data_IF_451446657986
#
_entry.id   IF_451446657986
#
_cell.length_a   1.000
_cell.length_b   1.000
_cell.length_c   1.000
_cell.angle_alpha   90.00
_cell.angle_beta   90.00
_cell.angle_gamma   90.00
#
_symmetry.space_group_name_H-M   'P 1'
#
loop_
_entity.id
_entity.type
_entity.pdbx_description
1 polymer ?
#
# COMPACT_ATOMS: atom_id res chain seq x y z
N UNK A 1 -11.43 -68.79 -15.57
CA UNK A 1 -10.24 -67.56 -16.04
C UNK A 1 -10.35 -66.37 -14.98
N UNK A 2 -9.01 -66.51 -13.97
CA UNK A 2 -8.42 -65.56 -13.06
C UNK A 2 -7.74 -64.19 -13.99
N UNK A 3 -9.31 -62.81 -13.69
CA UNK A 3 -8.66 -61.63 -13.73
C UNK A 3 -7.38 -60.83 -12.70
N UNK A 4 -6.24 -60.56 -13.44
CA UNK A 4 -5.60 -60.29 -12.11
C UNK A 4 -5.60 -58.67 -12.70
N UNK A 5 -5.67 -57.94 -11.39
CA UNK A 5 -5.61 -56.56 -11.81
C UNK A 5 -4.12 -55.88 -10.78
N UNK A 6 -3.55 -55.07 -11.99
CA UNK A 6 -2.08 -54.79 -12.14
C UNK A 6 -2.64 -53.30 -11.21
N UNK A 7 -1.87 -53.13 -10.12
CA UNK A 7 -1.83 -51.63 -9.03
C UNK A 7 -0.88 -51.51 -9.42
N UNK A 8 -0.81 -50.12 -9.91
CA UNK A 8 0.35 -48.93 -10.55
C UNK A 8 0.29 -48.35 -9.27
N UNK A 9 0.99 -48.19 -8.41
CA UNK A 9 1.82 -47.40 -7.10
C UNK A 9 2.35 -46.14 -7.51
N UNK A 10 2.03 -44.94 -7.63
CA UNK A 10 2.35 -43.64 -8.02
C UNK A 10 3.30 -43.39 -6.83
N UNK A 11 4.60 -43.03 -6.83
CA UNK A 11 5.36 -42.08 -5.91
C UNK A 11 5.22 -41.22 -5.72
N UNK A 12 4.79 -40.07 -5.21
CA UNK A 12 4.45 -38.92 -5.13
C UNK A 12 5.92 -38.46 -3.66
N UNK A 13 6.93 -38.06 -4.41
CA UNK A 13 8.46 -37.24 -3.84
C UNK A 13 7.86 -36.01 -3.45
N UNK A 14 7.25 -35.73 -2.03
CA UNK A 14 7.47 -34.58 -1.86
C UNK A 14 8.57 -33.91 -1.25
N UNK A 15 9.08 -32.88 -1.92
CA UNK A 15 10.25 -32.05 -0.94
C UNK A 15 9.66 -30.88 -0.31
N UNK A 16 10.03 -31.00 0.98
CA UNK A 16 9.91 -30.67 1.92
C UNK A 16 10.89 -29.48 1.86
N UNK A 17 10.94 -28.45 1.63
CA UNK A 17 12.15 -26.79 1.69
C UNK A 17 11.53 -26.03 3.34
N UNK A 18 12.67 -26.20 4.46
CA UNK A 18 12.50 -25.99 5.43
C UNK A 18 13.28 -24.74 5.23
N UNK A 19 12.38 -23.38 5.34
CA UNK A 19 12.95 -21.96 5.34
C UNK A 19 13.13 -22.00 7.13
N UNK A 20 14.60 -22.11 7.38
CA UNK A 20 14.92 -21.82 8.41
C UNK A 20 14.97 -20.68 9.01
N UNK A 21 14.19 -19.91 10.07
CA UNK A 21 13.49 -18.22 10.86
C UNK A 21 15.31 -18.23 11.27
N UNK A 22 15.65 -17.62 11.23
CA UNK A 22 16.91 -17.40 12.85
C UNK A 22 15.47 -16.20 13.63
N UNK A 23 15.30 -16.89 14.49
CA UNK A 23 15.21 -15.91 15.70
C UNK A 23 16.65 -15.66 16.00
N UNK A 24 16.82 -14.08 16.63
CA UNK A 24 17.37 -13.59 17.69
C UNK A 24 16.74 -12.22 18.24
N UNK A 25 16.21 -12.38 18.84
CA UNK A 25 15.96 -11.27 19.76
C UNK A 25 16.86 -10.56 21.09
N UNK A 26 17.66 -10.19 21.04
CA UNK A 26 18.91 -9.78 22.02
C UNK A 26 18.20 -8.24 22.16
N UNK A 27 18.37 -7.56 23.26
CA UNK A 27 17.91 -6.25 23.59
C UNK A 27 19.26 -4.91 23.69
N UNK A 28 18.50 -3.49 23.06
CA UNK A 28 19.37 -3.03 22.94
C UNK A 28 18.17 -1.83 23.29
N UNK A 29 18.64 -0.31 24.74
CA UNK A 29 17.80 0.14 25.10
C UNK A 29 17.90 1.82 24.02
N UNK A 30 16.56 2.00 23.62
CA UNK A 30 16.12 2.95 22.95
C UNK A 30 16.25 4.46 23.26
N UNK A 31 17.90 4.73 22.99
CA UNK A 31 18.62 6.05 23.20
C UNK A 31 19.20 6.73 22.45
N UNK A 32 19.23 7.27 21.20
CA UNK A 32 19.79 8.31 20.66
C UNK A 32 20.29 7.29 19.12
N UNK A 33 19.71 6.72 18.79
CA UNK A 33 19.76 6.49 16.86
C UNK A 33 19.39 7.61 16.25
N UNK A 34 19.25 8.66 16.29
CA UNK A 34 18.72 10.09 15.10
C UNK A 34 19.99 10.95 14.56
N UNK A 35 21.28 10.49 14.86
CA UNK A 35 22.54 11.30 14.46
C UNK A 35 23.42 10.64 14.00
N UNK A 36 23.19 9.96 12.66
CA UNK A 36 24.01 9.35 11.75
C UNK A 36 23.83 9.20 10.28
N UNK A 37 22.86 9.48 9.89
CA UNK A 37 22.33 9.97 8.18
C UNK A 37 22.56 11.12 8.27
N UNK A 38 23.94 11.68 7.59
CA UNK A 38 24.06 12.51 6.87
C UNK A 38 25.13 13.01 6.06
N UNK A 39 24.32 11.99 4.73
CA UNK A 39 24.11 12.59 3.35
C UNK A 39 24.42 13.98 3.22
N UNK A 40 25.72 14.79 2.71
CA UNK A 40 26.16 16.63 2.71
C UNK A 40 25.14 16.60 2.27
N UNK A 41 24.60 17.86 2.19
CA UNK A 41 23.96 18.81 2.38
C UNK A 41 23.96 20.05 1.63
N UNK A 42 25.19 19.58 0.94
CA UNK A 42 25.57 20.73 -0.34
C UNK A 42 24.77 20.09 -1.62
N UNK A 43 23.99 21.21 -1.93
CA UNK A 43 24.19 21.87 -2.96
C UNK A 43 24.33 21.13 -4.24
N UNK A 44 23.28 20.14 -4.48
CA UNK A 44 23.47 19.86 -5.82
C UNK A 44 22.46 19.69 -6.82
N UNK A 45 21.98 20.07 -8.55
CA UNK A 45 21.01 19.71 -8.62
C UNK A 45 20.63 18.25 -8.87
N UNK A 46 19.59 17.81 -8.39
CA UNK A 46 19.11 16.69 -7.86
C UNK A 46 18.96 15.46 -9.03
N UNK A 47 19.12 16.02 -10.58
CA UNK A 47 18.80 15.31 -11.71
C UNK A 47 19.79 14.53 -11.72
N UNK A 48 20.99 15.10 -11.69
CA UNK A 48 22.44 14.57 -12.53
C UNK A 48 23.04 13.45 -11.23
N UNK A 49 22.75 12.77 -10.03
CA UNK A 49 23.25 12.63 -8.81
C UNK A 49 23.21 11.25 -9.06
N UNK A 50 24.85 10.77 -9.79
CA UNK A 50 25.15 8.87 -9.55
C UNK A 50 26.27 8.77 -8.34
N UNK A 51 25.34 8.21 -7.56
CA UNK A 51 25.74 7.76 -6.13
C UNK A 51 26.22 6.59 -5.85
N UNK A 52 27.18 6.37 -5.05
CA UNK A 52 26.69 4.83 -4.48
C UNK A 52 26.19 4.96 -2.72
N UNK A 53 25.54 4.67 -2.86
CA UNK A 53 24.98 4.36 -1.70
C UNK A 53 25.09 3.10 -0.63
N UNK A 54 25.93 3.73 0.64
CA UNK A 54 25.85 2.58 1.68
C UNK A 54 25.08 3.26 2.81
N UNK A 55 23.84 3.45 2.51
CA UNK A 55 23.30 4.33 3.63
C UNK A 55 22.14 3.14 4.05
N UNK A 56 23.02 2.63 5.00
CA UNK A 56 22.32 0.93 6.02
C UNK A 56 21.58 1.53 5.97
N UNK A 57 20.00 0.70 5.28
CA UNK A 57 19.85 -0.84 4.85
C UNK A 57 20.87 -1.10 3.34
N UNK A 58 21.07 0.03 2.61
CA UNK A 58 21.48 -0.08 1.57
C UNK A 58 22.74 -1.14 1.13
N UNK A 59 22.36 -2.55 1.01
CA UNK A 59 23.33 -3.24 0.64
C UNK A 59 23.76 -2.70 -0.84
N UNK A 60 25.44 -2.63 -0.95
CA UNK A 60 25.98 -2.69 -2.49
C UNK A 60 24.87 -2.44 -3.74
N UNK A 61 24.80 -0.91 -3.83
CA UNK A 61 24.69 -0.83 -5.73
C UNK A 61 24.67 1.00 -5.70
N UNK A 62 24.34 1.33 -7.03
CA UNK A 62 24.43 2.23 -7.64
C UNK A 62 23.05 3.10 -7.84
N UNK A 63 22.94 4.56 -7.47
CA UNK A 63 21.71 5.03 -7.77
C UNK A 63 22.03 6.51 -8.68
N UNK A 64 20.98 6.17 -9.78
CA UNK A 64 20.94 7.58 -10.42
C UNK A 64 19.41 8.14 -11.12
N UNK A 65 19.06 9.05 -11.40
CA UNK A 65 17.83 9.69 -11.58
C UNK A 65 16.96 8.69 -12.85
N UNK A 66 15.99 8.45 -12.50
CA UNK A 66 15.39 6.94 -13.16
C UNK A 66 15.33 7.82 -14.89
N UNK A 67 15.21 8.43 -15.07
CA UNK A 67 15.42 9.02 -16.89
C UNK A 67 16.63 8.58 -17.48
N UNK A 68 17.55 8.74 -16.92
CA UNK A 68 19.14 8.87 -17.03
C UNK A 68 19.91 7.32 -16.91
N UNK A 69 19.54 7.04 -15.41
CA UNK A 69 19.91 5.72 -15.12
C UNK A 69 19.02 4.81 -15.16
N UNK A 70 18.68 4.00 -16.46
CA UNK A 70 17.61 3.18 -16.67
C UNK A 70 17.52 2.04 -15.62
N UNK A 71 16.13 1.16 -15.82
CA UNK A 71 16.13 -0.17 -15.16
C UNK A 71 16.28 -0.85 -16.33
N UNK A 72 16.96 -2.03 -16.88
CA UNK A 72 16.68 -3.07 -17.52
C UNK A 72 15.54 -3.49 -18.04
N UNK A 73 14.31 -3.53 -17.04
CA UNK A 73 12.94 -4.43 -17.49
C UNK A 73 12.36 -2.92 -16.97
N UNK A 74 11.37 -3.26 -17.29
CA UNK A 74 10.24 -2.48 -17.14
C UNK A 74 10.10 -0.78 -17.18
N UNK A 75 11.35 -0.04 -16.95
CA UNK A 75 11.22 1.06 -17.31
C UNK A 75 10.21 2.46 -17.79
N UNK A 76 9.82 1.54 -18.86
CA UNK A 76 8.49 2.58 -19.33
C UNK A 76 7.81 2.50 -18.28
N UNK A 77 7.11 1.88 -17.60
CA UNK A 77 6.31 1.96 -16.57
C UNK A 77 6.79 2.54 -15.54
N UNK A 78 7.80 2.67 -15.32
CA UNK A 78 8.91 3.74 -14.29
C UNK A 78 8.32 5.17 -15.15
N UNK A 79 8.97 5.42 -15.64
CA UNK A 79 8.75 6.57 -16.75
C UNK A 79 7.82 6.74 -16.82
N UNK A 80 6.30 5.93 -17.37
CA UNK A 80 4.90 6.26 -17.02
C UNK A 80 4.16 6.71 -16.20
N UNK A 81 4.66 6.22 -14.83
CA UNK A 81 4.11 6.41 -13.59
C UNK A 81 4.50 7.34 -13.02
N UNK A 82 6.14 8.13 -12.56
CA UNK A 82 6.66 8.70 -12.00
C UNK A 82 5.67 10.24 -12.20
N UNK A 83 5.83 10.88 -13.73
CA UNK A 83 5.01 12.02 -14.10
C UNK A 83 3.26 11.82 -13.47
N UNK A 84 2.41 11.13 -13.49
CA UNK A 84 1.06 10.86 -13.14
C UNK A 84 0.93 10.97 -11.92
N UNK A 85 1.98 10.14 -11.26
CA UNK A 85 2.46 9.51 -9.45
C UNK A 85 2.49 11.68 -9.30
N UNK A 86 3.33 12.11 -9.66
CA UNK A 86 3.61 13.56 -9.34
C UNK A 86 2.37 14.44 -9.28
N UNK A 87 1.76 14.29 -10.93
CA UNK A 87 0.49 15.04 -10.98
C UNK A 87 -0.76 14.72 -10.28
N UNK A 88 -0.63 13.37 -9.72
CA UNK A 88 -2.04 13.11 -9.32
C UNK A 88 -2.26 13.37 -7.26
N UNK A 89 -0.64 13.14 -6.66
CA UNK A 89 -0.72 13.57 -5.39
C UNK A 89 -0.06 15.26 -5.12
N UNK A 90 0.05 16.08 -6.28
CA UNK A 90 0.65 17.28 -5.87
C UNK A 90 1.79 17.16 -5.58
N UNK A 91 2.84 16.00 -5.65
CA UNK A 91 4.56 16.27 -4.99
C UNK A 91 5.48 16.32 -6.27
N UNK A 92 6.49 16.31 -5.75
CA UNK A 92 7.53 16.51 -6.75
C UNK A 92 9.07 16.18 -5.92
N UNK A 93 8.55 14.65 -5.48
CA UNK A 93 9.98 13.96 -5.26
C UNK A 93 11.39 13.66 -6.45
N UNK A 94 12.16 13.76 -6.02
CA UNK A 94 13.31 12.97 -7.06
C UNK A 94 13.31 11.84 -7.15
N UNK A 95 13.13 11.13 -8.38
CA UNK A 95 13.25 9.64 -8.03
C UNK A 95 14.59 8.94 -8.90
N UNK A 96 14.59 8.31 -7.92
CA UNK A 96 16.26 7.31 -8.50
C UNK A 96 15.88 6.06 -8.81
N UNK A 97 16.49 5.37 -9.65
CA UNK A 97 16.47 4.02 -10.06
C UNK A 97 17.66 3.38 -9.20
N UNK A 98 17.73 2.17 -8.15
CA UNK A 98 18.90 1.76 -7.60
C UNK A 98 19.32 0.43 -7.93
N UNK A 99 20.02 0.39 -8.33
CA UNK A 99 20.74 -0.34 -9.37
C UNK A 99 21.33 -1.83 -8.88
N UNK A 100 21.91 -3.17 -8.80
CA UNK A 100 22.42 -3.72 -8.37
C UNK A 100 22.10 -4.89 -7.60
N UNK A 101 22.85 -5.84 -7.00
CA UNK A 101 22.56 -7.13 -6.19
C UNK A 101 21.68 -6.16 -4.58
N UNK A 102 20.64 -7.10 -4.12
CA UNK A 102 20.45 -6.69 -3.00
C UNK A 102 19.82 -5.41 -2.64
N UNK A 103 18.84 -5.07 -3.87
CA UNK A 103 18.33 -3.50 -4.18
C UNK A 103 17.07 -4.22 -3.82
N UNK A 104 16.74 -4.53 -2.50
CA UNK A 104 15.27 -5.66 -1.85
C UNK A 104 14.04 -4.73 -1.43
N UNK A 105 14.36 -3.35 -2.21
CA UNK A 105 13.27 -2.08 -1.56
C UNK A 105 12.93 -0.90 -2.59
N UNK A 106 11.97 -0.69 -2.19
CA UNK A 106 11.14 0.97 -2.40
C UNK A 106 11.23 1.80 -1.28
N UNK A 107 11.82 3.24 -1.03
CA UNK A 107 11.68 3.76 -0.04
C UNK A 107 11.77 5.28 -0.62
N UNK A 108 11.00 5.92 0.22
CA UNK A 108 10.83 7.68 0.31
C UNK A 108 11.04 8.13 1.72
N UNK A 109 11.89 9.24 1.49
CA UNK A 109 12.70 10.17 2.41
C UNK A 109 11.99 11.49 2.08
N UNK A 110 12.13 12.14 3.06
CA UNK A 110 11.69 13.69 3.09
C UNK A 110 13.04 14.38 3.28
N UNK A 111 12.86 15.72 3.37
CA UNK A 111 14.58 16.55 3.16
C UNK A 111 15.82 15.89 2.71
N UNK A 112 15.99 16.38 0.93
CA UNK A 112 14.94 16.39 0.06
C UNK A 112 14.11 15.37 -0.10
N UNK A 113 12.55 15.66 -0.42
CA UNK A 113 12.00 14.73 -1.09
C UNK A 113 12.51 13.59 -1.82
N UNK A 114 12.56 12.52 -2.14
CA UNK A 114 13.11 11.44 -2.99
C UNK A 114 12.23 10.53 -2.59
N UNK A 115 12.64 9.07 -3.78
CA UNK A 115 12.01 8.09 -3.90
C UNK A 115 12.70 7.25 -4.47
N UNK A 116 13.69 6.08 -4.13
CA UNK A 116 14.43 5.48 -4.48
C UNK A 116 13.47 3.56 -5.13
N UNK A 117 14.00 3.04 -6.36
CA UNK A 117 13.20 1.98 -6.74
C UNK A 117 14.52 0.65 -6.88
N UNK A 118 14.17 -0.06 -6.12
CA UNK A 118 15.63 -0.97 -6.21
C UNK A 118 14.93 -2.45 -7.01
N UNK A 119 16.17 -1.98 -8.07
CA UNK A 119 16.14 -2.97 -9.10
C UNK A 119 16.17 -4.57 -8.69
N UNK A 120 15.93 -5.13 -7.97
CA UNK A 120 15.97 -6.12 -7.34
C UNK A 120 14.59 -6.63 -6.84
N UNK A 121 13.70 -5.52 -6.25
CA UNK A 121 12.43 -5.80 -6.22
C UNK A 121 11.70 -5.47 -6.78
N UNK A 122 11.87 -4.09 -7.77
CA UNK A 122 11.22 -4.24 -8.94
C UNK A 122 10.89 -5.52 -9.99
N UNK A 123 11.74 -5.97 -10.34
CA UNK A 123 12.27 -7.28 -11.11
C UNK A 123 11.26 -8.32 -10.35
N UNK A 124 11.70 -8.75 -9.13
CA UNK A 124 10.52 -9.27 -8.10
C UNK A 124 9.01 -9.07 -8.67
N UNK A 125 8.65 -7.54 -8.65
CA UNK A 125 7.18 -7.34 -8.69
C UNK A 125 6.86 -7.68 -9.75
N UNK A 126 7.37 -7.52 -10.95
CA UNK A 126 7.15 -7.87 -12.22
C UNK A 126 7.54 -9.14 -12.54
N UNK A 127 7.98 -10.31 -12.12
CA UNK A 127 7.84 -11.08 -12.43
C UNK A 127 6.96 -12.52 -11.45
N UNK A 128 6.75 -11.92 -10.45
CA UNK A 128 5.54 -12.57 -9.72
C UNK A 128 3.95 -11.58 -9.46
N UNK A 129 4.13 -10.93 -9.99
CA UNK A 129 2.76 -10.02 -10.31
C UNK A 129 2.06 -9.49 -11.53
N UNK A 130 2.32 -7.88 -11.78
CA UNK A 130 1.65 -7.67 -12.61
C UNK A 130 2.41 -6.24 -13.04
N UNK A 131 2.72 -5.46 -13.92
CA UNK A 131 2.94 -3.75 -14.23
C UNK A 131 2.15 -3.08 -12.96
N UNK A 132 0.67 -3.62 -12.82
CA UNK A 132 -0.19 -2.77 -12.31
C UNK A 132 0.59 -2.75 -10.45
N UNK A 133 0.93 -3.96 -10.16
CA UNK A 133 1.28 -4.61 -8.90
C UNK A 133 2.85 -3.19 -8.65
N UNK A 134 3.48 -3.71 -9.56
CA UNK A 134 4.78 -2.78 -9.88
C UNK A 134 4.43 -1.62 -8.90
N UNK A 135 3.60 -0.56 -10.35
CA UNK A 135 3.61 0.65 -10.05
C UNK A 135 2.57 0.94 -9.05
N UNK A 136 1.94 0.40 -8.64
CA UNK A 136 1.16 0.55 -7.24
C UNK A 136 2.15 0.35 -5.88
N UNK A 137 3.07 0.34 -5.65
CA UNK A 137 3.96 0.29 -4.93
C UNK A 137 4.76 1.42 -4.90
N UNK A 138 5.25 2.13 -6.15
CA UNK A 138 5.73 3.68 -6.42
C UNK A 138 4.69 4.72 -5.93
N UNK A 139 3.15 4.24 -6.32
CA UNK A 139 2.37 4.81 -5.41
C UNK A 139 2.11 4.86 -4.12
N UNK A 140 2.49 3.80 -3.30
CA UNK A 140 2.77 3.96 -1.74
C UNK A 140 3.71 4.82 -1.63
N UNK A 141 4.50 4.52 -2.41
CA UNK A 141 6.08 5.43 -1.97
C UNK A 141 6.14 6.94 -2.34
N UNK A 142 4.98 7.36 -3.10
CA UNK A 142 4.68 8.46 -3.68
C UNK A 142 3.19 9.34 -2.27
N UNK A 143 3.13 8.41 -1.87
CA UNK A 143 1.93 8.66 -0.56
C UNK A 143 2.52 8.65 0.86
N UNK A 144 3.68 8.72 0.60
CA UNK A 144 4.42 8.93 2.00
C UNK A 144 4.84 10.32 1.83
N UNK A 145 5.93 10.91 0.51
CA UNK A 145 5.74 11.89 0.18
C UNK A 145 5.18 12.54 0.32
N UNK A 146 3.62 12.64 0.01
CA UNK A 146 2.28 13.19 0.54
C UNK A 146 2.36 13.59 1.86
N UNK A 147 2.17 12.65 2.82
CA UNK A 147 2.29 12.96 4.31
C UNK A 147 3.34 13.47 4.89
N UNK A 148 4.60 13.36 4.43
CA UNK A 148 5.84 14.08 4.46
C UNK A 148 5.55 15.75 4.27
N UNK A 149 5.25 15.92 3.33
CA UNK A 149 4.77 17.65 3.06
C UNK A 149 3.83 18.05 3.90
N UNK A 150 2.52 17.46 4.58
CA UNK A 150 1.27 17.99 4.83
C UNK A 150 1.53 17.64 6.80
N UNK A 151 3.05 17.13 7.23
CA UNK A 151 3.05 17.07 8.46
C UNK A 151 2.39 16.24 9.07
N UNK A 152 1.75 15.23 8.62
CA UNK A 152 0.93 14.41 9.47
C UNK A 152 1.50 13.15 9.70
N UNK A 153 1.81 13.41 11.64
CA UNK A 153 2.07 13.29 12.63
C UNK A 153 1.81 11.74 12.75
N UNK A 154 0.28 12.00 12.68
CA UNK A 154 -0.28 10.19 13.01
C UNK A 154 -0.29 9.00 11.62
N UNK A 155 0.80 9.86 11.00
CA UNK A 155 1.65 8.82 9.77
C UNK A 155 2.67 8.69 10.61
N UNK A 156 3.18 8.17 11.92
CA UNK A 156 4.19 7.06 12.69
C UNK A 156 4.01 5.70 12.28
N UNK A 157 4.96 5.06 12.07
CA UNK A 157 4.78 3.66 12.13
C UNK A 157 3.66 3.05 11.02
N UNK A 158 2.97 2.00 11.75
CA UNK A 158 1.98 1.16 11.36
C UNK A 158 1.17 2.34 10.26
N UNK A 159 0.73 3.10 11.31
CA UNK A 159 -0.25 3.82 10.55
C UNK A 159 -0.28 4.55 9.36
N UNK A 160 1.33 5.00 8.85
CA UNK A 160 2.28 5.84 7.60
C UNK A 160 1.98 4.80 6.43
N UNK A 161 2.25 3.77 7.10
CA UNK A 161 2.23 2.55 5.82
C UNK A 161 0.70 2.10 5.41
N UNK A 162 -0.17 2.02 6.49
CA UNK A 162 -1.70 1.54 6.06
C UNK A 162 -2.29 3.27 5.06
N UNK A 163 -1.80 4.13 5.35
CA UNK A 163 -2.13 5.15 4.73
C UNK A 163 -1.42 5.24 3.86
N UNK A 164 -0.09 4.76 3.29
CA UNK A 164 0.01 5.10 2.02
C UNK A 164 -0.44 3.65 1.21
N UNK A 165 -0.69 2.93 1.35
CA UNK A 165 -1.06 1.71 0.70
C UNK A 165 -2.87 2.35 0.55
N UNK A 166 -3.57 2.59 1.29
CA UNK A 166 -4.67 3.34 1.31
C UNK A 166 -4.56 4.22 -0.42
N UNK A 167 -3.03 5.44 -0.65
CA UNK A 167 -3.34 5.84 -1.34
C UNK A 167 -2.92 5.48 -2.43
N UNK A 168 -2.30 4.38 -2.28
CA UNK A 168 -1.94 3.71 -3.93
C UNK A 168 -3.24 2.85 -4.11
N UNK A 169 -3.79 2.43 -3.20
CA UNK A 169 -5.52 1.79 -3.98
C UNK A 169 -6.25 3.02 -4.45
N UNK A 170 -6.31 4.41 -3.60
CA UNK A 170 -7.37 5.65 -4.55
C UNK A 170 -6.69 5.55 -5.61
N UNK A 171 -5.44 5.58 -6.31
CA UNK A 171 -4.32 6.22 -7.34
C UNK A 171 -5.25 5.22 -8.40
N UNK A 172 -5.29 3.83 -7.74
CA UNK A 172 -5.19 2.59 -8.84
C UNK A 172 -7.27 2.82 -9.45
N UNK A 173 -7.99 3.29 -8.94
CA UNK A 173 -8.85 3.42 -9.09
C UNK A 173 -10.10 4.67 -9.43
N UNK A 174 -8.85 5.77 -9.34
CA UNK A 174 -8.86 7.16 -9.83
C UNK A 174 -9.41 7.35 -11.54
N UNK A 175 -10.01 7.92 -11.50
CA UNK A 175 -10.39 8.64 -13.41
C UNK A 175 -8.81 9.48 -13.66
N UNK A 176 -8.57 10.35 -12.54
CA UNK A 176 -6.98 10.85 -12.78
C UNK A 176 -6.06 10.30 -12.47
N UNK A 177 -5.64 9.17 -11.97
CA UNK A 177 -5.00 8.06 -11.62
C UNK A 177 -4.82 6.84 -12.28
N UNK A 178 -4.57 5.85 -12.78
CA UNK A 178 -4.72 4.81 -13.39
C UNK A 178 -5.70 4.65 -13.70
N UNK A 179 -6.89 4.54 -13.54
CA UNK A 179 -8.60 3.99 -13.41
C UNK A 179 -8.64 2.56 -14.13
N UNK A 180 -7.95 1.64 -13.38
CA UNK A 180 -7.79 0.29 -13.62
C UNK A 180 -9.53 -0.43 -13.23
N UNK A 181 -9.57 -1.45 -13.77
CA UNK A 181 -11.01 -2.27 -13.41
C UNK A 181 -10.50 -2.63 -11.74
N UNK A 182 -11.12 -2.82 -11.03
CA UNK A 182 -11.05 -4.18 -10.01
C UNK A 182 -10.49 -5.06 -10.22
N UNK A 183 -10.96 -6.44 -11.28
CA UNK A 183 -10.07 -7.24 -11.70
C UNK A 183 -8.22 -7.39 -11.80
N UNK A 184 -8.35 -6.25 -12.75
CA UNK A 184 -6.62 -5.64 -12.85
C UNK A 184 -5.90 -4.92 -11.64
N UNK A 185 -6.92 -4.26 -10.68
CA UNK A 185 -6.37 -4.10 -9.53
C UNK A 185 -5.96 -5.07 -8.68
N UNK A 186 -6.70 -6.45 -8.62
CA UNK A 186 -6.62 -7.78 -7.60
C UNK A 186 -5.17 -8.13 -6.96
N UNK A 187 -4.27 -8.26 -8.44
CA UNK A 187 -3.27 -8.12 -8.17
C UNK A 187 -2.27 -7.15 -7.53
N UNK A 188 -2.41 -6.25 -7.20
CA UNK A 188 -2.12 -5.17 -6.35
C UNK A 188 -2.28 -5.11 -4.92
N UNK A 189 -3.52 -5.39 -4.61
CA UNK A 189 -4.19 -6.12 -3.58
C UNK A 189 -2.90 -7.56 -2.52
N UNK A 190 -3.01 -8.26 -3.82
CA UNK A 190 -2.29 -9.66 -2.95
C UNK A 190 -1.06 -9.12 -2.89
N UNK A 191 -0.44 -8.40 -3.80
CA UNK A 191 0.91 -7.84 -3.39
C UNK A 191 1.25 -7.40 -1.97
N UNK A 192 0.40 -6.38 -1.70
CA UNK A 192 -0.09 -5.33 -0.11
C UNK A 192 -0.17 -6.63 0.24
N UNK A 193 -1.16 -7.45 0.20
CA UNK A 193 -0.99 -8.69 1.98
C UNK A 193 0.51 -8.72 2.28
N UNK A 194 1.24 -9.87 0.72
CA UNK A 194 2.52 -10.44 0.61
C UNK A 194 3.68 -9.49 1.45
N UNK A 195 3.40 -8.28 1.57
CA UNK A 195 4.72 -7.42 1.74
C UNK A 195 3.87 -7.15 3.14
N UNK A 196 2.97 -7.40 3.73
CA UNK A 196 2.85 -7.38 5.11
C UNK A 196 3.20 -8.13 6.09
N UNK A 197 4.46 -8.23 7.20
CA UNK A 197 5.15 -9.34 8.16
C UNK A 197 5.34 -8.29 9.02
N UNK A 198 5.31 -7.09 9.57
CA UNK A 198 6.08 -6.83 11.37
C UNK A 198 5.05 -5.47 11.23
N UNK A 199 5.68 -5.05 12.79
CA UNK A 199 4.96 -4.11 13.61
C UNK A 199 5.06 -2.29 12.67
N UNK A 200 5.85 -2.30 11.87
CA UNK A 200 6.22 -1.25 11.16
C UNK A 200 5.07 -1.21 9.95
N UNK A 201 4.79 -1.97 9.30
CA UNK A 201 4.14 -2.11 8.03
C UNK A 201 2.87 -2.46 8.47
N UNK A 202 2.54 -3.21 9.04
CA UNK A 202 1.16 -3.84 9.27
C UNK A 202 0.81 -5.24 9.15
N UNK A 203 0.15 -6.15 9.38
CA UNK A 203 -0.51 -7.41 9.14
C UNK A 203 -0.90 -7.30 7.49
N UNK A 204 -0.26 -8.20 6.94
CA UNK A 204 -0.87 -9.00 5.33
C UNK A 204 -2.34 -8.19 5.54
N UNK A 205 -3.27 -8.59 6.59
CA UNK A 205 -4.86 -8.47 6.26
C UNK A 205 -5.02 -6.70 6.35
N UNK A 206 -4.37 -5.95 6.99
CA UNK A 206 -4.78 -4.46 7.45
C UNK A 206 -3.79 -4.05 5.81
N UNK A 207 -2.71 -4.26 5.82
CA UNK A 207 -2.26 -3.67 4.37
C UNK A 207 -3.37 -3.57 3.12
N UNK A 208 -3.74 -4.95 2.93
CA UNK A 208 -4.56 -5.35 2.08
C UNK A 208 -6.02 -4.38 2.11
N UNK A 209 -6.22 -4.72 3.18
CA UNK A 209 -7.63 -3.74 3.16
C UNK A 209 -7.68 -2.08 2.98
N UNK A 210 -6.55 -1.78 3.74
CA UNK A 210 -6.02 -0.25 3.61
C UNK A 210 -6.18 -0.06 1.73
N UNK A 211 -5.75 -1.09 0.82
CA UNK A 211 -5.37 -0.50 -0.29
C UNK A 211 -6.85 -0.77 -1.00
N UNK A 212 -7.96 -1.46 -0.34
CA UNK A 212 -9.00 -2.01 -1.12
C UNK A 212 -9.84 -0.78 -0.47
N UNK A 213 -9.63 -0.25 0.54
CA UNK A 213 -10.78 1.05 0.42
C UNK A 213 -10.29 2.26 0.12
N UNK A 214 -9.08 1.80 0.11
CA UNK A 214 -8.60 3.22 -0.84
C UNK A 214 -9.22 3.31 -2.43
N UNK A 215 -8.95 2.24 -3.29
CA UNK A 215 -9.84 1.68 -4.24
C UNK A 215 -11.14 2.21 -4.65
N UNK A 216 -11.90 1.77 -3.29
CA UNK A 216 -13.33 1.97 -3.14
C UNK A 216 -13.79 3.56 -3.39
N UNK A 217 -12.97 4.39 -2.70
CA UNK A 217 -12.60 5.85 -2.18
C UNK A 217 -12.40 6.47 -3.59
N UNK A 218 -11.45 5.89 -4.12
CA UNK A 218 -11.09 6.49 -5.36
C UNK A 218 -12.16 6.38 -6.69
N UNK A 219 -12.49 5.49 -7.00
CA UNK A 219 -13.88 5.09 -7.53
C UNK A 219 -15.20 6.09 -7.17
N UNK A 220 -15.12 5.59 -5.68
CA UNK A 220 -16.34 6.86 -5.17
C UNK A 220 -15.69 7.93 -6.20
N UNK A 221 -15.16 8.81 -5.79
CA UNK A 221 -14.63 9.79 -5.73
C UNK A 221 -14.97 10.46 -7.41
N UNK A 222 -14.86 9.23 -8.57
CA UNK A 222 -14.76 9.24 -9.71
C UNK A 222 -16.37 9.67 -10.07
N UNK A 223 -16.78 9.74 -9.18
CA UNK A 223 -19.17 9.90 -9.16
C UNK A 223 -19.57 11.20 -8.41
N UNK A 224 -18.35 11.17 -7.18
CA UNK A 224 -19.17 12.56 -6.36
C UNK A 224 -18.14 13.57 -5.98
N UNK A 225 -16.77 13.59 -7.47
CA UNK A 225 -15.47 14.56 -7.42
C UNK A 225 -14.95 14.52 -6.04
N UNK A 226 -13.63 14.79 -6.17
CA UNK A 226 -12.45 14.71 -5.42
C UNK A 226 -12.74 15.62 -4.07
N UNK A 227 -12.53 15.18 -2.84
CA UNK A 227 -12.00 15.42 -1.48
C UNK A 227 -11.54 16.96 -1.79
N UNK A 228 -10.25 16.41 -2.21
CA UNK A 228 -8.61 17.06 -1.49
C UNK A 228 -8.07 15.96 -0.62
N UNK A 229 -6.79 15.88 -1.01
CA UNK A 229 -5.97 14.62 -0.18
C UNK A 229 -5.86 15.42 1.50
N UNK A 230 -6.20 16.57 2.13
CA UNK A 230 -6.32 16.93 3.37
C UNK A 230 -7.76 16.04 3.50
N UNK A 231 -8.67 16.36 3.47
CA UNK A 231 -9.91 15.79 3.93
C UNK A 231 -10.48 13.97 3.45
N UNK A 232 -9.69 13.62 2.54
CA UNK A 232 -9.95 12.02 2.46
C UNK A 232 -8.53 11.89 3.57
N UNK A 233 -7.73 12.50 3.85
CA UNK A 233 -6.98 11.68 4.63
C UNK A 233 -7.19 11.65 6.08
N UNK A 234 -8.29 13.18 6.31
CA UNK A 234 -8.60 13.08 7.53
C UNK A 234 -10.04 12.17 7.76
N UNK A 235 -10.52 11.69 7.11
CA UNK A 235 -11.69 10.42 7.07
C UNK A 235 -10.83 9.41 7.14
N UNK A 236 -9.65 9.10 6.75
CA UNK A 236 -8.58 7.84 6.99
C UNK A 236 -8.42 7.74 8.72
N UNK A 237 -7.70 8.61 8.85
CA UNK A 237 -7.79 9.10 10.27
C UNK A 237 -8.37 8.58 10.83
N UNK A 238 -10.06 9.07 10.84
CA UNK A 238 -10.92 9.09 11.78
C UNK A 238 -11.75 7.39 11.94
N UNK A 239 -11.23 6.95 10.23
CA UNK A 239 -11.90 5.84 10.13
C UNK A 239 -11.18 4.74 11.01
N UNK A 240 -9.49 4.67 10.87
CA UNK A 240 -8.72 4.10 11.20
C UNK A 240 -8.64 4.20 13.11
N UNK A 241 -9.00 5.22 13.59
CA UNK A 241 -8.82 5.92 14.92
C UNK A 241 -10.17 4.99 15.71
N UNK A 242 -11.48 5.29 15.02
CA UNK A 242 -12.55 4.55 15.32
C UNK A 242 -12.81 2.84 15.35
N UNK A 243 -12.00 2.38 13.98
CA UNK A 243 -12.36 1.36 13.90
C UNK A 243 -11.02 0.30 13.80
N UNK A 244 -9.86 0.76 13.43
CA UNK A 244 -8.66 0.04 13.19
C UNK A 244 -8.00 -0.08 14.95
N UNK A 245 -8.39 0.89 15.85
CA UNK A 245 -8.31 0.53 17.40
C UNK A 245 -9.70 -0.23 18.10
N UNK A 246 -10.28 -0.90 17.57
CA UNK A 246 -11.77 -1.40 18.32
C UNK A 246 -12.38 -0.72 19.12
N UNK A 247 -12.53 0.49 19.19
CA UNK A 247 -13.00 2.07 19.27
C UNK A 247 -15.00 1.61 19.58
N UNK A 248 -14.87 1.43 18.06
CA UNK A 248 -15.87 0.77 17.36
C UNK A 248 -16.06 -1.10 16.89
N UNK A 249 -17.34 -1.53 17.31
CA UNK A 249 -17.32 -2.91 16.88
C UNK A 249 -18.70 -2.60 15.61
N UNK A 250 -18.58 -3.40 14.56
CA UNK A 250 -19.46 -3.54 13.75
C UNK A 250 -20.42 -4.69 13.52
N UNK A 251 -21.86 -5.31 13.65
CA UNK A 251 -22.75 -5.93 12.72
C UNK A 251 -22.93 -5.88 11.39
N UNK A 252 -23.71 -6.74 10.71
CA UNK A 252 -24.00 -6.90 9.41
C UNK A 252 -25.10 -5.87 8.72
N UNK A 253 -25.90 -4.67 10.10
CA UNK A 253 -27.07 -4.00 9.93
C UNK A 253 -26.80 -2.37 11.29
N UNK A 254 -25.70 -2.15 11.42
CA UNK A 254 -25.07 -1.28 11.98
C UNK A 254 -23.65 -0.98 12.79
N UNK A 255 -23.61 0.61 12.88
CA UNK A 255 -22.16 0.77 13.79
C UNK A 255 -22.54 1.22 15.01
N UNK A 256 -22.10 0.62 15.78
CA UNK A 256 -22.12 0.46 17.49
C UNK A 256 -20.77 1.25 18.21
N UNK A 257 -21.19 2.07 19.02
CA UNK A 257 -19.65 2.60 20.30
C UNK A 257 -20.43 1.67 21.28
N UNK A 258 -19.29 0.52 21.50
CA UNK A 258 -19.79 -0.56 22.66
C UNK A 258 -21.26 -1.08 23.41
N UNK A 259 -21.85 -0.76 22.48
CA UNK A 259 -23.04 -1.64 22.67
C UNK A 259 -24.42 -1.46 21.68
N UNK A 260 -24.91 -2.29 21.10
CA UNK A 260 -25.60 -2.54 19.82
C UNK A 260 -26.78 -1.23 19.67
N UNK A 261 -26.78 -0.38 19.97
CA UNK A 261 -28.05 0.65 19.60
C UNK A 261 -27.29 1.89 19.42
N UNK A 262 -26.51 2.67 18.82
CA UNK A 262 -26.86 3.96 18.49
C UNK A 262 -25.87 4.39 17.45
N UNK A 263 -25.98 4.79 16.48
CA UNK A 263 -25.05 5.25 15.66
C UNK A 263 -24.62 6.60 15.78
N UNK A 264 -23.10 6.56 16.11
CA UNK A 264 -22.29 7.22 17.21
C UNK A 264 -22.56 8.83 16.11
N UNK A 265 -23.61 9.68 16.80
CA UNK A 265 -23.44 11.35 16.13
C UNK A 265 -21.91 12.00 16.25
N UNK A 266 -21.41 11.43 17.39
CA UNK A 266 -19.73 11.48 17.46
C UNK A 266 -18.87 11.26 16.35
N UNK A 267 -18.87 10.55 16.13
CA UNK A 267 -18.12 9.59 14.17
C UNK A 267 -18.42 10.82 13.22
N UNK A 268 -19.69 11.31 12.82
CA UNK A 268 -19.95 12.49 11.60
C UNK A 268 -19.63 13.78 12.23
N UNK A 269 -19.86 14.05 13.85
CA UNK A 269 -19.52 15.23 14.42
C UNK A 269 -17.95 16.54 13.53
N UNK A 270 -18.66 17.64 13.22
CA UNK A 270 -17.85 18.56 12.36
C UNK A 270 -17.61 18.21 11.25
N UNK A 271 -18.21 16.41 10.79
CA UNK A 271 -18.14 16.84 8.97
C UNK A 271 -18.98 17.64 8.18
N UNK A 272 -18.60 18.27 7.09
CA UNK A 272 -19.70 18.62 6.51
C UNK A 272 -20.16 17.69 5.39
N UNK A 273 -21.64 17.55 5.16
CA UNK A 273 -22.56 16.94 4.53
C UNK A 273 -21.57 16.04 3.06
N UNK A 274 -20.80 16.55 2.84
CA UNK A 274 -20.39 15.63 1.99
C UNK A 274 -18.77 14.73 1.97
N UNK A 275 -18.42 14.94 3.43
CA UNK A 275 -17.18 14.86 4.32
C UNK A 275 -18.09 13.14 4.87
N UNK A 276 -19.12 13.25 5.40
CA UNK A 276 -20.04 12.68 5.86
C UNK A 276 -20.44 11.68 5.38
N UNK A 277 -20.74 11.75 3.69
CA UNK A 277 -21.90 11.31 2.56
C UNK A 277 -20.02 10.22 2.30
N UNK A 278 -18.89 10.80 2.14
CA UNK A 278 -18.01 9.74 2.03
C UNK A 278 -17.71 8.77 2.99
N UNK A 279 -17.05 9.67 3.79
CA UNK A 279 -17.18 8.83 5.18
C UNK A 279 -18.01 7.58 5.60
N UNK A 280 -19.48 7.66 5.43
CA UNK A 280 -20.07 6.72 5.82
C UNK A 280 -20.30 5.40 4.11
N UNK A 281 -19.21 5.86 3.23
CA UNK A 281 -19.35 5.14 2.01
C UNK A 281 -17.89 4.02 2.37
N UNK A 282 -16.87 4.95 2.89
CA UNK A 282 -16.11 3.95 3.16
C UNK A 282 -16.35 3.02 4.65
N UNK A 283 -16.81 3.58 5.85
CA UNK A 283 -17.73 2.68 6.47
C UNK A 283 -18.55 1.51 6.14
N UNK A 284 -19.06 1.77 4.73
CA UNK A 284 -19.60 1.13 4.34
C UNK A 284 -19.18 -0.35 3.61
N UNK A 285 -18.05 0.01 2.78
CA UNK A 285 -16.81 -1.11 2.68
C UNK A 285 -16.03 -1.44 3.06
N UNK A 286 -15.61 -0.88 4.20
CA UNK A 286 -14.58 -2.01 5.17
C UNK A 286 -15.21 -3.33 5.28
N UNK A 287 -16.47 -3.31 5.86
CA UNK A 287 -17.05 -4.15 6.56
C UNK A 287 -17.27 -5.09 5.51
N UNK A 288 -17.58 -4.99 4.33
CA UNK A 288 -17.37 -6.04 3.20
C UNK A 288 -16.31 -6.56 3.08
N UNK A 289 -15.05 -5.89 3.01
CA UNK A 289 -13.77 -6.35 3.02
C UNK A 289 -13.17 -7.26 4.51
N UNK A 290 -13.73 -6.45 5.91
CA UNK A 290 -13.71 -7.92 7.24
C UNK A 290 -14.89 -9.28 7.16
N UNK A 291 -15.78 -8.85 6.78
CA UNK A 291 -16.41 -10.03 6.17
C UNK A 291 -16.04 -11.19 5.61
N UNK A 292 -15.24 -10.55 3.92
CA UNK A 292 -14.57 -11.30 3.16
C UNK A 292 -13.88 -12.24 4.21
N UNK A 293 -13.03 -11.33 4.80
CA UNK A 293 -11.69 -11.70 5.55
C UNK A 293 -11.91 -13.03 6.33
N UNK A 294 -13.08 -13.00 7.33
CA UNK A 294 -13.89 -14.14 8.34
C UNK A 294 -14.49 -15.27 7.37
N UNK A 295 -14.81 -15.11 6.06
CA UNK A 295 -14.82 -16.52 5.06
C UNK A 295 -16.68 -16.02 5.03
N UNK A 296 -17.34 -15.30 5.66
CA UNK A 296 -18.76 -14.65 5.22
C UNK A 296 -19.32 -14.28 4.40
N UNK A 297 -18.51 -14.07 3.44
CA UNK A 297 -18.56 -13.86 1.63
C UNK A 297 -18.26 -14.80 0.90
N UNK A 298 -18.84 -14.76 -0.16
CA UNK A 298 -18.12 -15.69 -1.22
C UNK A 298 -16.91 -15.04 -2.36
N UNK A 299 -16.31 -15.48 -2.76
CA UNK A 299 -15.36 -15.09 -3.98
C UNK A 299 -16.22 -14.92 -5.27
N UNK A 300 -17.48 -15.88 -5.46
CA UNK A 300 -18.59 -15.36 -6.46
C UNK A 300 -19.32 -14.00 -5.62
N UNK A 301 -19.56 -13.67 -4.60
CA UNK A 301 -19.93 -12.74 -4.36
C UNK A 301 -19.37 -11.05 -4.59
N UNK A 302 -17.92 -11.52 -4.19
CA UNK A 302 -16.97 -10.21 -4.61
C UNK A 302 -16.97 -9.80 -6.48
N UNK A 303 -17.30 -10.85 -6.97
CA UNK A 303 -17.56 -10.65 -8.23
C UNK A 303 -18.86 -9.69 -8.53
N UNK A 304 -19.72 -9.47 -7.80
CA UNK A 304 -20.63 -8.89 -8.00
C UNK A 304 -20.83 -7.75 -7.34
N UNK A 305 -20.10 -7.50 -7.40
CA UNK A 305 -19.85 -5.41 -6.73
C UNK A 305 -19.67 -4.84 -8.14
N UNK A 306 -21.18 -4.93 -8.89
CA UNK A 306 -21.72 -3.99 -9.57
C UNK A 306 -22.05 -2.79 -8.51
N UNK A 307 -21.52 -1.30 -8.78
CA UNK A 307 -21.55 -0.90 -7.30
C UNK A 307 -22.95 -0.24 -7.92
N UNK A 308 -23.30 -0.77 -6.78
CA UNK A 308 -25.41 -0.02 -6.59
C UNK A 308 -24.92 1.83 -7.11
N UNK A 309 -25.35 2.10 -8.22
CA UNK A 309 -25.74 3.30 -8.73
C UNK A 309 -26.56 3.82 -7.46
N UNK A 310 -26.15 4.45 -6.55
CA UNK A 310 -27.31 5.47 -5.21
C UNK A 310 -27.87 6.11 -6.60
N UNK A 311 -29.49 5.61 -6.14
CA UNK A 311 -30.66 6.32 -6.65
C UNK A 311 -30.40 7.89 -6.44
#
# INVERSE_FOLDING_TARGET
MKKNVIKSSIAFATIILAIYSCQDYDNANPSNIENQNLISIEHLKDENLLGTAAATPFNTGYYGAYKTYKMASGQSYIEWAVPNLKWFFGVNPTVYNWRGTNTNNMLAYSNPDRVFIGETWWNSMLLNYDAYAAKSIIAHEFGHILQYNNNWYWASGKNQEIGADFFAGYWLASNVGQNISWQEASNSFKNFAAIGNGVSHGSSTERQAAAKLGYYTGYYANTKGFLGWDKVYKLLVRFWGYIGQGTYWYDSTDYYRTSKKAKSKKMYEGLSNKEADFFEFMMLNYNEILDIKKGNVSKEEFSKFKLKKTK
#
